data_IF_519484105032
#
_entry.id   IF_519484105032
#
_cell.length_a   1.000
_cell.length_b   1.000
_cell.length_c   1.000
_cell.angle_alpha   90.00
_cell.angle_beta   90.00
_cell.angle_gamma   90.00
#
_symmetry.space_group_name_H-M   'P 1'
#
loop_
_entity.id
_entity.type
_entity.pdbx_description
1 polymer ?
#
# COMPACT_ATOMS: atom_id res chain seq x y z
N UNK A 1 -2.56 -4.31 15.57
CA UNK A 1 -3.47 -4.71 14.04
C UNK A 1 -1.88 -4.60 13.16
N UNK A 2 -1.88 -5.68 12.10
CA UNK A 2 -0.99 -5.72 11.01
C UNK A 2 -1.75 -5.29 10.00
N UNK A 3 -0.57 -4.41 9.50
CA UNK A 3 -0.52 -3.69 8.17
C UNK A 3 -1.37 -4.34 7.34
N UNK A 4 -2.05 -3.78 6.33
CA UNK A 4 -2.77 -4.27 5.66
C UNK A 4 -1.92 -4.27 4.41
N UNK A 5 -1.13 -3.17 4.07
CA UNK A 5 -0.09 -3.11 2.70
C UNK A 5 1.22 -3.88 3.49
N UNK A 6 2.00 -3.86 2.78
CA UNK A 6 3.18 -3.98 2.79
C UNK A 6 4.33 -3.37 1.58
N UNK A 7 5.87 -2.86 1.50
CA UNK A 7 6.56 -2.65 1.27
C UNK A 7 7.41 -3.71 0.52
N UNK A 8 7.88 -4.00 -0.42
CA UNK A 8 8.97 -4.86 -0.95
C UNK A 8 10.07 -4.24 -2.22
N UNK A 9 10.96 -4.97 -2.04
CA UNK A 9 12.04 -4.27 -2.60
C UNK A 9 12.56 -5.25 -3.70
N UNK A 10 12.21 -4.33 -5.15
CA UNK A 10 12.30 -5.32 -6.17
C UNK A 10 13.81 -5.71 -7.08
N UNK A 11 14.38 -6.64 -7.48
CA UNK A 11 15.46 -6.63 -7.88
C UNK A 11 16.26 -5.60 -8.77
N UNK A 12 14.72 -4.79 -9.00
CA UNK A 12 15.23 -3.61 -9.76
C UNK A 12 15.99 -2.20 -8.95
N UNK A 13 16.19 -2.40 -7.95
CA UNK A 13 16.18 -1.40 -7.15
C UNK A 13 14.97 -0.52 -6.80
N UNK A 14 13.99 -0.77 -7.49
CA UNK A 14 12.87 -0.28 -6.73
C UNK A 14 12.05 -0.89 -5.67
N UNK A 15 10.74 -0.04 -5.45
CA UNK A 15 9.97 -0.31 -4.39
C UNK A 15 8.33 -1.10 -4.95
N UNK A 16 7.73 -1.72 -4.48
CA UNK A 16 6.40 -2.34 -4.53
C UNK A 16 5.69 -2.28 -3.40
N UNK A 17 4.44 -2.07 -3.45
CA UNK A 17 3.43 -2.20 -2.40
C UNK A 17 2.45 -3.39 -2.87
N UNK A 18 2.31 -4.22 -1.62
CA UNK A 18 1.55 -5.38 -1.65
C UNK A 18 0.21 -5.33 -1.02
N UNK A 19 -0.72 -6.10 -1.20
CA UNK A 19 -2.10 -6.19 -0.26
C UNK A 19 -1.67 -7.45 0.18
N UNK A 20 -1.10 -7.31 1.57
CA UNK A 20 -0.72 -9.50 2.26
C UNK A 20 -1.97 -10.06 2.27
N UNK A 21 -2.87 -9.59 2.13
CA UNK A 21 -4.52 -10.11 2.51
C UNK A 21 -4.50 -11.25 0.83
N UNK A 22 -4.00 -10.58 -0.54
CA UNK A 22 -4.09 -11.16 -1.65
C UNK A 22 -3.06 -11.70 -2.27
N UNK A 23 -1.99 -10.72 -2.11
CA UNK A 23 -0.53 -11.19 -2.28
C UNK A 23 -0.45 -10.36 -3.61
N UNK A 24 -1.46 -9.35 -4.13
CA UNK A 24 -1.37 -8.56 -5.42
C UNK A 24 -0.65 -7.50 -5.12
N UNK A 25 -0.36 -6.67 -6.11
CA UNK A 25 0.29 -5.49 -6.15
C UNK A 25 -1.08 -4.26 -5.96
N UNK A 26 -0.54 -3.59 -5.22
CA UNK A 26 -1.51 -2.65 -4.70
C UNK A 26 -1.96 -1.42 -5.67
N UNK A 27 -2.81 -0.83 -5.59
CA UNK A 27 -3.41 0.08 -7.38
C UNK A 27 -4.40 1.14 -6.37
N UNK A 28 -4.08 2.22 -6.71
CA UNK A 28 -4.82 3.28 -6.50
C UNK A 28 -5.26 4.37 -8.02
N UNK A 29 -6.39 4.02 -8.05
CA UNK A 29 -7.36 3.84 -8.98
C UNK A 29 -6.60 2.89 -10.58
N UNK A 30 -6.42 3.20 -11.54
CA UNK A 30 -6.01 2.26 -12.44
C UNK A 30 -4.24 2.09 -12.19
N UNK A 31 -3.47 2.53 -11.68
CA UNK A 31 -2.10 3.21 -11.41
C UNK A 31 -1.51 1.52 -10.44
N UNK A 32 -0.89 0.71 -10.69
CA UNK A 32 -0.19 -0.28 -10.02
C UNK A 32 0.95 0.20 -9.35
N UNK A 33 1.10 -0.11 -7.39
CA UNK A 33 2.23 0.51 -6.63
C UNK A 33 3.55 -0.14 -7.19
N UNK A 34 3.90 -0.23 -8.27
CA UNK A 34 5.26 -0.87 -8.49
C UNK A 34 5.97 0.08 -8.83
N UNK A 35 7.61 -0.51 -8.91
CA UNK A 35 8.75 0.89 -9.69
C UNK A 35 8.61 1.79 -9.05
N UNK A 36 8.59 1.96 -7.93
CA UNK A 36 8.13 3.40 -7.01
C UNK A 36 9.84 3.39 -6.68
N UNK A 37 10.28 4.68 -5.69
CA UNK A 37 11.15 5.17 -5.47
C UNK A 37 10.95 5.02 -3.67
N UNK A 38 12.10 4.57 -3.26
CA UNK A 38 12.11 4.98 -1.17
C UNK A 38 11.09 5.17 -0.98
N UNK A 39 11.24 6.92 -0.82
CA UNK A 39 10.23 7.65 -0.10
C UNK A 39 8.69 7.91 -0.97
N UNK A 40 8.12 7.47 -2.42
CA UNK A 40 7.24 7.29 -2.84
C UNK A 40 6.28 6.27 -2.69
N UNK A 41 7.70 4.90 -2.48
CA UNK A 41 6.63 3.87 -1.47
C UNK A 41 6.39 3.95 -0.38
N UNK A 42 7.75 4.80 0.46
CA UNK A 42 6.87 5.38 2.02
C UNK A 42 5.71 5.97 2.46
N UNK A 43 5.35 7.04 1.97
CA UNK A 43 4.62 7.64 1.84
C UNK A 43 3.30 7.40 0.95
N UNK A 44 3.44 6.34 0.22
CA UNK A 44 2.02 5.53 -0.43
C UNK A 44 1.74 4.42 0.82
N UNK A 45 2.54 3.76 1.16
CA UNK A 45 2.58 2.97 1.98
C UNK A 45 1.65 3.38 3.34
N UNK A 46 2.21 4.50 4.26
CA UNK A 46 1.91 5.38 4.95
C UNK A 46 0.06 5.77 4.58
N UNK A 47 0.03 6.35 3.07
CA UNK A 47 -1.32 6.71 3.04
C UNK A 47 -2.59 5.35 3.06
N UNK A 48 -2.29 4.52 2.17
CA UNK A 48 -2.48 3.09 2.19
C UNK A 48 -3.53 2.99 3.82
N UNK A 49 -2.20 2.62 4.41
CA UNK A 49 -2.58 2.27 5.75
C UNK A 49 -3.28 3.48 6.32
N UNK A 50 -3.35 4.60 6.79
CA UNK A 50 -4.07 5.23 6.81
C UNK A 50 -5.47 5.39 6.58
N UNK A 51 -5.74 5.46 5.48
CA UNK A 51 -7.24 5.07 4.58
C UNK A 51 -7.84 3.92 4.91
N UNK A 52 -7.23 3.23 5.27
CA UNK A 52 -7.65 1.87 6.16
C UNK A 52 -8.47 2.07 7.99
N UNK A 53 -7.75 3.45 8.15
CA UNK A 53 -8.56 3.53 9.60
C UNK A 53 -9.46 4.46 9.83
N UNK A 54 -9.70 4.89 8.55
CA UNK A 54 -10.93 6.26 7.93
C UNK A 54 -11.91 5.28 7.85
N UNK A 55 -11.82 4.12 7.10
CA UNK A 55 -12.88 3.55 6.17
C UNK A 55 -13.45 2.67 7.23
N UNK A 56 -13.00 1.89 8.82
CA UNK A 56 -12.93 1.60 9.69
C UNK A 56 -14.10 2.09 10.62
N UNK A 57 -14.11 3.65 10.54
CA UNK A 57 -14.89 4.71 11.46
C UNK A 57 -16.21 4.91 11.23
N UNK A 58 -16.59 4.82 9.45
CA UNK A 58 -17.78 4.85 8.73
C UNK A 58 -18.79 3.71 9.00
N UNK A 59 -18.97 2.93 9.24
CA UNK A 59 -19.03 1.55 9.40
C UNK A 59 -20.34 1.17 10.36
N UNK A 60 -20.12 1.93 11.23
CA UNK A 60 -21.67 2.12 12.60
C UNK A 60 -21.76 3.82 12.53
N UNK A 61 -22.98 3.31 11.75
CA UNK A 61 -24.15 4.23 11.79
C UNK A 61 -25.57 3.59 10.99
#
# INVERSE_FOLDING_TARGET
>A
MKPKYERVLEPTDSWAIFDVATDEPASIGDRLLIGLGEHESEELLAQLNAALKVKRKRSAA
#
